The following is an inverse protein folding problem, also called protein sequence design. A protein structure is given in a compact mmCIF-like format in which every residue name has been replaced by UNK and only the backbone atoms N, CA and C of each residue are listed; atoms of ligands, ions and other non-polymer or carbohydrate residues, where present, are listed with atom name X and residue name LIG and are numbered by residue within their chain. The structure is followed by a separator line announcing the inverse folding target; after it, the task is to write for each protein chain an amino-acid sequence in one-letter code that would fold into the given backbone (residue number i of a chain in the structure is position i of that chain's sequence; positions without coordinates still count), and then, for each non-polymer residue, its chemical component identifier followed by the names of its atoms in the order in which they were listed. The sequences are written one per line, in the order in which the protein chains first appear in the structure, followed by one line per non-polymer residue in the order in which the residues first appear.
data_IF_793669938967
#
_entry.id   IF_793669938967
#
_cell.length_a   1.000
_cell.length_b   1.000
_cell.length_c   1.000
_cell.angle_alpha   90.00
_cell.angle_beta   90.00
_cell.angle_gamma   90.00
#
_symmetry.space_group_name_H-M   'P 1'
#
loop_
_entity.id
_entity.type
_entity.pdbx_description
1 polymer ?
#
# COMPACT_ATOMS: atom_id res chain seq x y z
N UNK A 1 -13.29 -16.16 -16.94
CA UNK A 1 -13.67 -15.65 -15.94
C UNK A 1 -13.67 -14.21 -15.67
N UNK A 2 -13.35 -12.98 -16.59
CA UNK A 2 -13.03 -11.56 -16.21
C UNK A 2 -13.52 -11.32 -14.74
N UNK A 3 -12.75 -10.67 -13.97
CA UNK A 3 -12.67 -10.33 -12.10
C UNK A 3 -12.83 -8.90 -12.75
N UNK A 4 -14.22 -8.49 -13.19
CA UNK A 4 -14.93 -7.10 -13.17
C UNK A 4 -15.39 -6.70 -11.70
N UNK A 5 -14.55 -5.10 -11.71
CA UNK A 5 -15.09 -4.99 -10.22
C UNK A 5 -13.54 -4.46 -9.14
N UNK A 6 -12.58 -5.06 -9.15
CA UNK A 6 -11.60 -4.44 -8.82
C UNK A 6 -11.66 -3.24 -8.34
N UNK A 7 -12.15 -2.09 -8.90
CA UNK A 7 -11.59 -0.51 -8.66
C UNK A 7 -12.83 -0.65 -7.37
N UNK A 8 -13.67 -1.03 -6.96
CA UNK A 8 -14.96 -0.96 -5.95
C UNK A 8 -14.22 -1.04 -4.90
N UNK A 9 -13.12 -1.82 -4.69
CA UNK A 9 -12.84 -1.97 -3.55
C UNK A 9 -12.26 -0.37 -2.86
N UNK A 10 -11.25 0.01 -3.38
CA UNK A 10 -10.56 1.63 -3.10
C UNK A 10 -11.89 2.48 -3.24
N UNK A 11 -12.83 2.18 -4.29
CA UNK A 11 -14.21 3.25 -4.14
C UNK A 11 -14.99 3.37 -2.81
N UNK A 12 -14.75 1.82 -2.34
CA UNK A 12 -16.11 1.45 -1.45
C UNK A 12 -15.06 1.94 -0.12
N UNK A 13 -13.96 2.01 0.09
CA UNK A 13 -13.03 2.76 1.34
C UNK A 13 -13.08 4.50 1.47
N UNK A 14 -13.19 5.00 0.21
CA UNK A 14 -13.19 6.34 -0.14
C UNK A 14 -14.82 6.81 0.07
N UNK A 15 -15.70 5.72 0.23
CA UNK A 15 -17.10 6.11 0.60
C UNK A 15 -17.40 6.11 2.08
N UNK A 16 -17.53 4.86 2.37
CA UNK A 16 -17.71 4.12 3.81
C UNK A 16 -16.97 5.01 4.65
N UNK A 17 -15.47 5.23 4.72
CA UNK A 17 -15.19 5.99 5.78
C UNK A 17 -15.31 7.36 6.10
N UNK A 18 -15.62 8.30 5.38
CA UNK A 18 -15.70 9.43 5.63
C UNK A 18 -17.42 9.49 5.78
N UNK A 19 -18.30 8.65 5.03
CA UNK A 19 -19.63 8.54 5.68
C UNK A 19 -19.75 8.07 7.18
N UNK A 20 -19.06 7.06 7.61
CA UNK A 20 -18.91 6.56 8.65
C UNK A 20 -18.37 7.66 9.77
N UNK A 21 -17.26 8.02 9.49
CA UNK A 21 -16.59 9.41 10.46
C UNK A 21 -17.91 10.26 10.05
N UNK A 22 -17.85 10.67 9.43
CA UNK A 22 -19.04 12.28 9.54
C UNK A 22 -20.46 11.86 10.14
N UNK A 23 -21.04 10.87 9.99
CA UNK A 23 -22.02 10.11 10.69
C UNK A 23 -21.43 9.82 12.33
N UNK A 24 -20.68 9.55 11.96
CA UNK A 24 -20.43 8.89 14.32
C UNK A 24 -20.01 10.41 14.72
N UNK A 25 -19.73 11.73 13.97
CA UNK A 25 -19.25 12.82 14.71
C UNK A 25 -20.59 13.48 15.14
N UNK A 26 -21.61 13.26 13.60
CA UNK A 26 -22.85 14.05 13.98
C UNK A 26 -23.51 13.69 15.11
N UNK A 27 -24.23 12.27 14.57
CA UNK A 27 -24.59 11.41 16.30
C UNK A 27 -24.01 11.98 17.12
N UNK A 28 -22.35 11.75 18.14
CA UNK A 28 -22.00 12.20 18.96
C UNK A 28 -21.94 13.73 19.29
N UNK A 29 -22.51 14.71 18.46
CA UNK A 29 -22.27 15.81 18.64
C UNK A 29 -24.06 16.18 19.04
N UNK A 30 -24.74 15.43 18.54
CA UNK A 30 -26.35 15.41 18.45
C UNK A 30 -26.69 15.22 20.13
N UNK A 31 -26.02 13.90 20.67
CA UNK A 31 -26.27 13.31 21.92
C UNK A 31 -25.34 13.84 22.96
N UNK A 32 -24.78 14.60 22.30
CA UNK A 32 -23.57 15.16 23.89
C UNK A 32 -22.60 14.61 24.11
N UNK A 33 -22.21 13.59 23.09
CA UNK A 33 -21.05 12.47 23.38
C UNK A 33 -19.80 12.48 23.76
N UNK A 34 -19.57 13.40 23.00
CA UNK A 34 -17.87 14.18 22.68
C UNK A 34 -18.21 15.49 22.84
N UNK A 35 -16.97 16.25 22.76
CA UNK A 35 -16.49 17.80 22.89
C UNK A 35 -17.05 18.25 21.27
N UNK A 36 -16.86 19.61 20.60
CA UNK A 36 -16.42 20.00 19.71
C UNK A 36 -15.48 18.92 18.39
N UNK A 37 -14.31 19.27 19.24
CA UNK A 37 -13.11 18.43 18.16
C UNK A 37 -13.02 17.91 19.48
N UNK A 38 -13.13 16.09 18.91
CA UNK A 38 -12.54 15.26 19.29
C UNK A 38 -12.19 13.85 18.77
N UNK A 39 -11.30 13.39 19.20
CA UNK A 39 -10.52 12.09 18.56
C UNK A 39 -11.35 11.56 17.78
N UNK A 40 -11.24 10.69 16.30
CA UNK A 40 -12.13 10.29 15.72
C UNK A 40 -12.66 9.09 16.35
N UNK A 41 -11.89 8.37 17.16
CA UNK A 41 -12.40 6.98 17.97
C UNK A 41 -13.51 7.20 19.07
N UNK A 42 -13.14 8.30 19.74
CA UNK A 42 -14.07 9.16 20.61
C UNK A 42 -15.43 9.08 20.21
N UNK A 43 -15.59 9.63 18.89
CA UNK A 43 -17.10 9.63 18.09
C UNK A 43 -17.87 8.37 18.07
N UNK A 44 -17.05 7.05 18.42
CA UNK A 44 -17.08 5.90 18.06
C UNK A 44 -17.16 5.43 19.58
N UNK A 45 -17.53 5.62 20.68
CA UNK A 45 -17.46 5.45 21.95
C UNK A 45 -18.93 5.00 22.63
N UNK A 46 -20.04 5.57 22.55
CA UNK A 46 -21.04 5.34 23.08
C UNK A 46 -22.10 5.17 22.18
N UNK A 47 -23.50 4.25 22.51
CA UNK A 47 -24.42 3.87 21.54
C UNK A 47 -25.30 5.26 20.75
N UNK A 48 -25.47 4.88 19.96
CA UNK A 48 -25.71 4.50 18.81
C UNK A 48 -24.34 4.60 17.95
N UNK A 49 -23.57 5.29 18.01
CA UNK A 49 -22.54 5.44 16.97
C UNK A 49 -21.72 4.41 17.13
N UNK A 50 -20.84 3.63 18.37
CA UNK A 50 -20.17 2.36 18.26
C UNK A 50 -20.36 1.32 17.72
N UNK A 51 -21.68 1.13 17.73
CA UNK A 51 -22.50 0.06 16.68
C UNK A 51 -21.97 0.10 15.03
N UNK A 52 -22.36 1.77 14.85
CA UNK A 52 -22.07 2.11 13.77
C UNK A 52 -20.14 2.15 13.05
N UNK A 53 -19.79 2.47 13.92
CA UNK A 53 -18.35 2.94 13.61
C UNK A 53 -17.70 1.16 13.62
N UNK A 54 -17.46 0.49 14.46
CA UNK A 54 -17.77 -0.70 14.43
C UNK A 54 -18.05 -1.79 13.30
N UNK A 55 -19.51 -1.39 13.10
CA UNK A 55 -19.46 -2.52 11.67
C UNK A 55 -18.79 -1.68 10.21
N UNK A 56 -19.12 -0.50 10.33
CA UNK A 56 -18.62 0.12 9.43
C UNK A 56 -16.91 -0.52 8.99
N UNK A 57 -16.08 -0.25 9.88
CA UNK A 57 -14.46 -0.36 9.72
C UNK A 57 -14.56 -2.00 9.60
N UNK A 58 -15.43 -2.64 9.83
CA UNK A 58 -15.22 -4.65 10.11
C UNK A 58 -15.52 -4.48 8.26
N UNK A 59 -16.43 -4.29 7.73
CA UNK A 59 -16.55 -4.55 6.41
C UNK A 59 -16.19 -3.25 5.44
N UNK A 60 -15.46 -2.49 5.98
CA UNK A 60 -15.19 -1.50 4.60
C UNK A 60 -13.98 -2.19 3.80
N UNK A 61 -13.65 -3.34 3.64
CA UNK A 61 -12.75 -3.93 3.09
C UNK A 61 -11.14 -3.78 2.72
N UNK A 62 -10.68 -3.49 3.92
CA UNK A 62 -8.97 -2.67 4.04
C UNK A 62 -7.91 -3.46 4.01
N UNK A 63 -8.46 -4.70 4.36
CA UNK A 63 -7.72 -6.01 4.53
C UNK A 63 -7.71 -6.66 2.74
N UNK A 64 -8.87 -6.54 1.97
CA UNK A 64 -9.03 -7.03 0.72
C UNK A 64 -8.42 -5.94 -0.02
N UNK A 65 -8.49 -4.54 0.31
CA UNK A 65 -7.04 -3.84 -0.67
C UNK A 65 -5.72 -4.22 -0.11
N UNK A 66 -5.78 -4.20 0.36
CA UNK A 66 -3.83 -4.71 0.67
C UNK A 66 -3.95 -5.89 -0.04
N UNK A 67 -4.79 -7.12 -0.04
CA UNK A 67 -3.99 -8.11 -0.36
C UNK A 67 -4.29 -7.74 -2.10
N UNK A 68 -4.97 -7.12 -2.61
CA UNK A 68 -5.36 -6.71 -4.16
C UNK A 68 -3.49 -5.85 -4.29
N UNK A 69 -3.45 -5.54 -3.64
CA UNK A 69 -1.79 -4.31 -3.71
C UNK A 69 -0.92 -5.09 -3.85
N UNK A 70 -1.20 -6.14 -2.84
CA UNK A 70 0.13 -7.00 -2.99
C UNK A 70 0.03 -8.25 -4.03
N UNK A 71 -0.84 -8.71 -4.44
CA UNK A 71 -1.09 -9.38 -5.76
C UNK A 71 -0.78 -8.53 -7.22
N UNK A 72 -0.84 -7.03 -7.02
CA UNK A 72 -0.57 -6.08 -8.45
C UNK A 72 1.05 -6.04 -8.44
N UNK A 73 1.40 -6.21 -7.26
CA UNK A 73 2.95 -5.82 -7.18
C UNK A 73 3.62 -6.78 -6.90
N UNK A 74 3.08 -8.13 -6.83
CA UNK A 74 4.15 -9.46 -6.85
C UNK A 74 3.81 -10.15 -8.38
N UNK A 75 3.10 -9.50 -9.35
CA UNK A 75 2.75 -9.73 -10.68
C UNK A 75 3.87 -9.11 -11.49
N UNK A 76 4.36 -7.79 -11.26
CA UNK A 76 4.66 -6.65 -11.82
C UNK A 76 6.18 -7.14 -11.11
N UNK A 77 6.15 -7.03 -10.31
CA UNK A 77 8.38 -6.72 -9.76
C UNK A 77 8.65 -8.09 -8.95
N UNK A 78 9.15 -8.98 -9.34
CA UNK A 78 9.11 -10.21 -9.05
C UNK A 78 10.78 -10.19 -8.03
N UNK A 79 11.51 -9.42 -8.60
CA UNK A 79 12.56 -8.66 -7.95
C UNK A 79 12.43 -8.52 -6.28
N UNK A 80 11.36 -7.17 -6.44
CA UNK A 80 10.70 -7.14 -5.15
C UNK A 80 10.02 -8.05 -4.14
N UNK A 81 9.61 -9.23 -4.65
CA UNK A 81 9.05 -9.83 -3.52
C UNK A 81 8.98 -9.87 -2.21
N UNK A 82 9.90 -9.49 -1.32
CA UNK A 82 9.99 -9.56 0.21
C UNK A 82 9.58 -8.28 0.64
N UNK A 83 9.98 -7.21 0.02
CA UNK A 83 9.70 -5.88 0.54
C UNK A 83 7.65 -5.53 0.45
N UNK A 84 7.52 -6.35 -1.28
CA UNK A 84 6.00 -6.32 -1.48
C UNK A 84 5.28 -7.25 -0.35
N UNK A 85 5.94 -8.39 0.43
CA UNK A 85 4.85 -9.36 1.65
C UNK A 85 5.59 -8.46 2.35
N UNK A 86 6.60 -7.38 2.95
CA UNK A 86 6.73 -7.00 4.15
C UNK A 86 5.57 -5.92 4.33
N UNK A 87 5.27 -5.17 3.07
CA UNK A 87 3.98 -4.19 2.87
C UNK A 87 2.54 -5.06 3.10
N UNK A 88 2.65 -5.78 2.73
CA UNK A 88 0.99 -6.13 2.70
C UNK A 88 1.20 -7.18 4.39
N UNK A 89 2.26 -7.42 4.90
CA UNK A 89 1.94 -7.64 5.78
C UNK A 89 1.59 -6.52 7.09
N UNK A 90 2.50 -5.27 7.30
CA UNK A 90 2.04 -3.59 7.85
C UNK A 90 0.68 -3.46 7.58
N UNK A 91 0.74 -3.20 6.03
CA UNK A 91 -0.84 -3.17 5.58
C UNK A 91 -2.23 -3.97 6.39
N UNK A 92 -2.31 -5.55 6.57
CA UNK A 92 -2.94 -6.11 7.19
C UNK A 92 -2.75 -6.09 8.55
N UNK A 93 -1.66 -5.86 8.92
CA UNK A 93 -2.11 -5.23 10.76
C UNK A 93 -2.56 -4.16 10.49
N UNK A 94 -2.70 -2.88 9.50
CA UNK A 94 -3.21 -1.56 10.41
C UNK A 94 -4.38 -2.02 10.10
N UNK A 95 -5.00 -2.67 9.25
CA UNK A 95 -6.15 -2.74 8.91
C UNK A 95 -6.88 -3.60 10.03
N UNK A 96 -6.60 -4.12 10.79
CA UNK A 96 -6.84 -5.07 11.19
C UNK A 96 -7.24 -4.38 12.49
N UNK A 97 -5.76 -3.28 12.79
CA UNK A 97 -5.98 -2.69 13.99
C UNK A 97 -6.91 -1.38 13.87
N UNK A 98 -7.71 -1.21 12.68
CA UNK A 98 -8.95 -0.34 12.64
C UNK A 98 -9.71 -1.19 12.87
N UNK A 99 -10.36 -2.48 12.86
CA UNK A 99 -11.30 -2.97 13.20
C UNK A 99 -11.02 -3.21 14.91
N UNK A 100 -9.71 -3.58 15.38
CA UNK A 100 -9.68 -3.69 16.45
C UNK A 100 -10.10 -2.02 17.61
N UNK A 101 -9.77 -1.04 16.48
CA UNK A 101 -9.81 -0.06 17.66
C UNK A 101 -11.38 0.71 17.22
N UNK A 102 -12.24 -0.07 16.33
CA UNK A 102 -13.73 -0.01 16.55
C UNK A 102 -14.41 -1.13 17.16
N UNK A 103 -13.97 -2.03 17.42
CA UNK A 103 -14.89 -2.63 18.65
C UNK A 103 -14.56 -2.53 19.70
N UNK A 104 -13.05 -2.89 20.16
CA UNK A 104 -12.72 -2.11 21.68
C UNK A 104 -12.67 -0.75 21.83
N UNK A 105 -13.86 -0.06 22.14
CA UNK A 105 -13.60 1.20 22.42
C UNK A 105 -12.81 1.45 23.82
N UNK A 106 -12.52 3.09 23.78
CA UNK A 106 -11.52 3.27 24.65
C UNK A 106 -11.92 3.43 25.99
N UNK A 107 -13.18 3.75 26.26
CA UNK A 107 -13.53 3.55 27.63
C UNK A 107 -13.71 2.29 28.17
N UNK A 108 -13.77 1.33 27.59
CA UNK A 108 -13.99 -0.29 27.46
C UNK A 108 -13.36 -1.02 27.90
N UNK A 109 -12.17 -0.99 26.93
CA UNK A 109 -11.14 -2.24 26.95
C UNK A 109 -9.53 -1.10 26.43
N UNK A 110 -9.44 -0.14 27.44
CA UNK A 110 -8.12 0.73 26.91
C UNK A 110 -7.02 0.20 26.27
N UNK A 111 -6.49 -1.43 26.50
CA UNK A 111 -5.60 -1.72 26.27
C UNK A 111 -5.98 -2.15 25.25
N UNK A 112 -6.94 -3.06 24.59
CA UNK A 112 -6.96 -3.70 23.46
C UNK A 112 -7.19 -1.92 22.66
N UNK A 113 -7.17 -1.17 22.98
CA UNK A 113 -7.73 0.09 21.86
C UNK A 113 -6.26 0.79 21.71
N UNK A 114 -5.86 0.88 22.74
CA UNK A 114 -4.01 1.41 21.95
C UNK A 114 -3.12 0.17 21.33
N UNK A 115 -3.51 -0.70 21.74
CA UNK A 115 -2.40 -1.98 20.87
C UNK A 115 -3.34 -1.66 19.34
N UNK A 116 -4.78 -1.61 19.22
CA UNK A 116 -5.20 -1.02 17.74
C UNK A 116 -4.94 0.08 17.07
N UNK A 117 -4.80 0.94 17.58
CA UNK A 117 -4.47 2.22 17.13
C UNK A 117 -2.75 2.35 17.21
N UNK A 118 -1.68 1.43 17.49
CA UNK A 118 -0.49 1.45 17.54
C UNK A 118 -0.09 0.62 16.28
N UNK A 119 -1.16 -0.52 16.09
CA UNK A 119 -0.90 -1.30 14.96
C UNK A 119 -1.33 -0.18 13.63
N UNK A 120 -2.81 0.87 13.50
CA UNK A 120 -3.13 1.35 12.94
C UNK A 120 -2.13 2.36 12.72
N UNK A 121 -1.13 3.43 13.44
CA UNK A 121 -0.80 4.60 13.00
C UNK A 121 1.07 4.24 12.89
N UNK A 122 1.37 2.97 13.24
CA UNK A 122 2.72 2.83 13.06
C UNK A 122 1.93 1.43 11.36
N UNK A 123 1.78 0.64 10.91
CA UNK A 123 1.71 0.18 10.51
C UNK A 123 1.04 0.13 9.06
N UNK A 124 0.41 1.35 9.09
CA UNK A 124 -0.88 2.00 7.84
C UNK A 124 0.43 2.62 6.84
N UNK A 125 1.28 4.25 7.73
CA UNK A 125 2.05 4.99 7.31
C UNK A 125 3.44 4.12 6.79
N UNK A 126 3.74 2.97 7.50
CA UNK A 126 5.10 2.48 6.83
C UNK A 126 4.75 1.84 5.66
N UNK A 127 3.32 0.80 5.38
CA UNK A 127 2.79 0.51 4.22
C UNK A 127 2.76 1.24 3.38
N UNK A 128 1.99 2.53 3.57
CA UNK A 128 1.64 3.83 2.58
C UNK A 128 3.12 4.51 1.79
N UNK A 129 3.91 3.96 2.65
CA UNK A 129 5.84 4.92 2.50
C UNK A 129 6.49 3.44 1.22
N UNK A 130 6.11 2.56 1.92
CA UNK A 130 7.01 1.04 0.65
C UNK A 130 5.92 0.87 -0.24
N UNK A 131 4.32 1.11 -0.25
CA UNK A 131 3.85 0.91 -1.09
C UNK A 131 3.77 1.93 -2.40
N UNK A 132 4.15 3.51 -2.14
CA UNK A 132 4.47 4.44 -2.58
C UNK A 132 5.92 4.27 -3.40
N UNK A 133 6.91 4.00 -2.78
CA UNK A 133 8.20 3.36 -3.33
C UNK A 133 7.85 1.74 -4.90
N UNK A 134 7.36 0.96 -4.61
CA UNK A 134 7.13 -0.35 -4.92
C UNK A 134 6.01 0.37 -6.56
N UNK A 135 5.33 1.39 -6.16
CA UNK A 135 4.72 2.04 -7.55
C UNK A 135 5.40 2.61 -8.32
N UNK A 136 6.12 3.57 -7.46
CA UNK A 136 7.39 4.20 -8.70
C UNK A 136 8.29 3.13 -9.14
N UNK A 137 8.78 2.41 -8.46
CA UNK A 137 9.41 0.95 -9.25
C UNK A 137 9.19 0.54 -10.54
N UNK A 138 7.45 0.14 -10.28
CA UNK A 138 6.93 -0.59 -11.29
C UNK A 138 6.59 0.72 -12.37
N UNK A 139 6.44 1.69 -12.70
CA UNK A 139 6.74 2.64 -13.31
C UNK A 139 8.20 2.62 -14.30
N UNK A 140 9.18 1.94 -13.57
CA UNK A 140 10.67 1.57 -13.84
C UNK A 140 10.65 0.67 -14.65
N UNK A 141 10.24 -0.67 -13.83
CA UNK A 141 10.73 -1.55 -14.60
C UNK A 141 9.70 -2.22 -15.90
N UNK A 142 8.83 -1.35 -16.33
CA UNK A 142 8.23 -2.11 -17.54
C UNK A 142 8.16 -1.13 -18.37
N UNK A 143 9.03 0.11 -18.36
CA UNK A 143 8.57 1.39 -19.46
C UNK A 143 6.96 1.72 -19.88
N UNK A 144 5.96 1.34 -18.83
CA UNK A 144 4.73 1.56 -19.04
C UNK A 144 4.54 2.57 -18.38
N UNK A 145 4.03 3.44 -18.20
CA UNK A 145 3.41 4.52 -17.78
C UNK A 145 2.18 3.73 -16.83
N UNK A 146 2.48 3.22 -15.95
CA UNK A 146 1.12 2.72 -15.21
C UNK A 146 0.75 3.51 -14.18
N UNK A 147 1.19 4.63 -13.54
CA UNK A 147 1.08 6.00 -13.15
C UNK A 147 1.67 6.96 -13.98
N UNK A 148 0.78 7.83 -13.91
CA UNK A 148 1.00 9.48 -14.43
C UNK A 148 1.90 9.83 -13.90
N UNK A 149 3.23 10.81 -14.07
CA UNK A 149 3.94 11.37 -13.55
C UNK A 149 3.54 12.02 -11.90
N UNK A 150 2.56 12.97 -12.38
CA UNK A 150 1.70 13.84 -11.72
C UNK A 150 0.82 13.34 -10.39
N UNK A 151 0.12 12.08 -11.57
CA UNK A 151 -0.15 11.22 -10.12
C UNK A 151 1.42 10.68 -8.76
N UNK A 152 1.78 10.21 -9.24
CA UNK A 152 2.72 9.58 -8.61
C UNK A 152 3.60 10.90 -7.53
N UNK A 153 4.24 12.10 -8.15
CA UNK A 153 4.20 13.09 -7.41
C UNK A 153 3.39 12.86 -6.70
N UNK A 154 2.34 13.43 -6.43
CA UNK A 154 0.98 13.45 -5.77
C UNK A 154 0.90 12.78 -4.40
N UNK A 155 1.09 11.05 -4.41
CA UNK A 155 1.11 10.05 -3.94
C UNK A 155 2.85 10.46 -2.98
N UNK A 156 3.82 10.44 -3.58
CA UNK A 156 4.85 10.80 -2.73
C UNK A 156 4.67 12.05 -1.91
N UNK A 157 3.63 13.07 -2.45
CA UNK A 157 3.63 14.35 -1.67
C UNK A 157 3.07 13.96 -0.44
N UNK A 158 2.03 12.79 -0.58
CA UNK A 158 0.95 12.60 0.79
C UNK A 158 1.76 11.91 1.47
N UNK A 159 2.20 11.13 1.08
CA UNK A 159 3.40 10.19 2.16
C UNK A 159 4.30 10.32 2.78
N UNK A 160 5.06 11.64 2.25
CA UNK A 160 5.92 12.39 2.80
C UNK A 160 5.59 13.36 3.85
N UNK A 161 3.90 13.98 3.96
CA UNK A 161 2.89 14.78 4.58
C UNK A 161 2.47 14.12 5.65
N UNK A 162 1.72 13.03 5.12
CA UNK A 162 1.75 11.65 6.62
C UNK A 162 2.58 11.98 7.63
N UNK A 163 4.11 11.44 6.92
CA UNK A 163 5.34 11.46 7.56
C UNK A 163 5.42 12.35 8.61
N UNK A 164 5.00 13.56 8.39
CA UNK A 164 5.52 14.84 9.18
C UNK A 164 4.20 15.35 9.81
N UNK A 165 2.64 14.82 9.69
CA UNK A 165 1.67 14.89 10.41
C UNK A 165 1.54 14.12 11.63
N UNK A 166 2.33 12.50 11.13
CA UNK A 166 2.39 11.71 12.66
C UNK A 166 3.25 11.94 13.68
N UNK A 167 5.01 12.64 12.86
CA UNK A 167 5.89 12.89 14.03
C UNK A 167 5.35 14.10 14.80
N UNK A 168 4.99 14.82 14.16
CA UNK A 168 3.93 16.10 15.08
C UNK A 168 2.92 15.29 16.21
N UNK A 169 2.02 14.65 15.61
CA UNK A 169 0.98 14.09 16.26
C UNK A 169 1.11 13.38 17.59
N UNK A 170 2.15 12.40 17.37
CA UNK A 170 2.94 11.73 18.43
C UNK A 170 3.99 12.87 19.15
N UNK A 171 4.09 13.46 18.99
CA UNK A 171 4.75 14.52 19.67
C UNK A 171 3.97 15.80 20.38
N UNK A 172 3.11 15.77 19.88
CA UNK A 172 1.85 16.87 20.31
C UNK A 172 0.90 15.39 21.80
N UNK A 173 0.49 14.16 21.14
CA UNK A 173 0.14 13.22 22.25
C UNK A 173 0.62 12.97 23.48
N UNK A 174 2.59 12.53 22.94
CA UNK A 174 3.48 12.90 24.64
C UNK A 174 3.30 14.05 24.74
N UNK A 175 3.65 15.35 24.87
CA UNK A 175 3.41 16.57 25.37
C UNK A 175 1.79 16.80 26.09
N UNK A 176 0.74 16.50 25.55
CA UNK A 176 -0.28 16.20 26.00
C UNK A 176 -0.25 15.84 27.68
N UNK A 177 0.08 14.81 27.32
CA UNK A 177 -0.02 13.52 28.11
C UNK A 177 0.87 13.88 29.56
N UNK A 178 2.15 14.28 28.94
CA UNK A 178 3.29 14.80 30.12
C UNK A 178 2.75 15.80 30.90
N UNK A 179 1.96 17.25 30.55
CA UNK A 179 1.17 17.80 30.95
C UNK A 179 -0.12 17.55 31.91
N UNK A 180 -1.35 16.56 31.44
CA UNK A 180 -2.26 16.18 31.46
C UNK A 180 -2.32 16.20 33.26
N UNK A 181 -3.19 16.94 34.07
CA UNK A 181 -3.57 16.74 34.95
C UNK A 181 -5.09 16.53 35.89
N UNK A 182 -5.87 16.08 34.37
CA UNK A 182 -7.02 15.47 35.42
C UNK A 182 -7.26 14.17 35.98
N UNK A 183 -8.41 14.22 36.64
CA UNK A 183 -8.62 13.24 38.02
C UNK A 183 -9.50 12.20 36.61
N UNK A 184 -10.28 12.01 35.77
CA UNK A 184 -10.74 11.58 34.40
C UNK A 184 -9.79 11.01 33.82
N UNK A 185 -9.77 9.85 33.74
CA UNK A 185 -8.78 9.07 32.45
C UNK A 185 -9.88 8.50 31.49
N UNK A 186 -9.56 8.16 29.85
CA UNK A 186 -10.33 7.43 29.44
C UNK A 186 -11.92 7.33 28.98
N UNK A 187 -12.52 9.25 28.61
CA UNK A 187 -13.31 9.55 28.91
C UNK A 187 -13.09 10.61 27.57
N UNK A 188 -14.27 10.50 26.33
CA UNK A 188 -14.20 11.56 25.80
C UNK A 188 -14.21 12.91 26.02
N UNK A 189 -14.62 13.59 27.26
CA UNK A 189 -14.64 14.62 27.87
C UNK A 189 -13.56 14.96 28.76
N UNK A 190 -12.17 14.29 28.95
CA UNK A 190 -10.88 14.33 30.17
C UNK A 190 -10.01 15.79 29.62
N UNK A 191 -10.27 15.88 28.50
CA UNK A 191 -10.04 17.51 28.22
C UNK A 191 -11.14 18.25 28.50
N UNK A 192 -10.23 19.27 29.03
CA UNK A 192 -11.28 20.54 29.90
C UNK A 192 -10.51 21.50 29.28
N UNK A 193 -10.93 22.90 28.83
CA UNK A 193 -10.53 24.06 28.07
C UNK A 193 -9.37 24.90 29.43
N UNK A 194 -9.55 24.41 30.40
CA UNK A 194 -8.51 24.70 31.58
C UNK A 194 -7.50 23.33 32.09
N UNK A 195 -7.51 22.30 31.22
CA UNK A 195 -7.06 21.46 31.76
C UNK A 195 -5.18 21.61 30.87
N UNK A 196 -4.44 21.30 32.38
CA UNK A 196 -3.01 21.71 31.28
C UNK A 196 -2.69 20.59 30.14
N UNK A 197 -1.56 20.87 29.16
CA UNK A 197 -1.72 20.50 27.99
C UNK A 197 -2.51 20.49 26.77
N UNK A 198 -3.96 21.23 27.16
CA UNK A 198 -4.88 21.05 26.32
C UNK A 198 -4.11 21.63 25.37
N UNK A 199 -3.60 22.83 24.41
CA UNK A 199 -3.41 22.89 23.09
C UNK A 199 -2.70 21.95 22.41
N UNK A 200 -1.73 21.12 23.06
CA UNK A 200 -1.13 19.79 22.52
C UNK A 200 -2.07 18.74 22.34
N UNK A 201 -3.02 18.54 23.06
CA UNK A 201 -4.11 17.73 22.79
C UNK A 201 -5.07 17.99 21.52
N UNK A 202 -5.34 19.54 21.62
CA UNK A 202 -5.87 20.02 20.60
C UNK A 202 -5.72 19.90 19.19
N UNK A 203 -3.87 19.70 19.34
CA UNK A 203 -2.87 19.86 18.00
C UNK A 203 -3.15 18.35 17.80
N UNK A 204 -2.53 17.45 18.50
CA UNK A 204 -3.02 15.79 18.14
C UNK A 204 -4.20 15.36 17.69
N UNK A 205 -5.34 16.04 18.10
CA UNK A 205 -6.69 15.49 17.05
C UNK A 205 -6.89 16.32 16.33
N UNK A 206 -6.47 17.67 15.70
CA UNK A 206 -6.18 18.09 14.52
C UNK A 206 -5.35 17.14 13.37
N UNK A 207 -4.47 17.13 13.59
CA UNK A 207 -3.39 16.20 13.23
C UNK A 207 -3.95 14.59 13.07
N UNK A 208 -4.74 13.89 13.66
CA UNK A 208 -5.57 12.60 13.20
C UNK A 208 -6.59 12.81 12.20
N UNK A 209 -6.91 13.97 12.40
CA UNK A 209 -7.92 14.11 11.43
C UNK A 209 -7.63 14.73 10.17
N UNK A 210 -6.43 15.42 10.12
CA UNK A 210 -5.52 15.54 9.35
C UNK A 210 -5.03 14.11 8.43
N UNK A 211 -4.28 12.89 9.11
CA UNK A 211 -4.22 11.78 8.93
C UNK A 211 -5.26 11.12 8.29
N UNK A 212 -6.68 11.30 8.44
CA UNK A 212 -7.33 10.59 7.97
C UNK A 212 -7.53 11.27 6.72
N UNK A 213 -7.98 12.66 6.30
CA UNK A 213 -8.04 12.72 4.92
C UNK A 213 -7.05 12.60 3.83
N UNK A 214 -5.80 12.71 4.54
CA UNK A 214 -4.63 11.95 3.67
C UNK A 214 -4.43 10.25 3.14
N UNK A 215 -5.30 9.97 4.32
CA UNK A 215 -5.23 8.38 3.51
C UNK A 215 -6.84 8.25 2.74
N UNK A 216 -7.57 8.72 2.36
CA UNK A 216 -8.76 9.02 1.79
C UNK A 216 -8.37 9.14 0.25
N UNK A 217 -7.38 10.30 0.46
CA UNK A 217 -6.66 10.91 -0.59
C UNK A 217 -5.51 10.10 -1.58
N UNK A 218 -4.79 9.32 -0.92
CA UNK A 218 -4.29 8.27 -1.06
C UNK A 218 -4.69 7.51 -1.90
N UNK A 219 -5.90 6.90 -1.16
CA UNK A 219 -6.82 5.45 -1.45
C UNK A 219 -7.18 6.11 -2.86
N UNK A 220 -8.10 6.81 -2.82
CA UNK A 220 -8.49 7.65 -4.01
C UNK A 220 -7.47 7.64 -5.12
N UNK A 221 -6.49 8.42 -5.00
CA UNK A 221 -5.62 8.40 -6.02
C UNK A 221 -5.20 7.09 -6.45
N UNK A 222 -5.44 5.57 -6.20
CA UNK A 222 -5.01 4.82 -6.08
C UNK A 222 -6.27 3.53 -7.12
N UNK A 223 -7.15 4.34 -7.46
CA UNK A 223 -8.38 3.80 -8.11
C UNK A 223 -8.06 3.72 -9.32
N UNK A 224 -7.20 5.15 -10.24
CA UNK A 224 -7.35 4.50 -12.09
C UNK A 224 -6.54 3.16 -11.40
N UNK A 225 -5.70 2.97 -11.34
CA UNK A 225 -4.69 1.89 -11.24
C UNK A 225 -5.50 0.10 -11.18
N UNK A 226 -6.69 0.30 -10.50
CA UNK A 226 -7.50 -0.89 -10.24
C UNK A 226 -8.41 -1.08 -11.77
N UNK A 227 -8.70 0.26 -12.26
CA UNK A 227 -9.50 0.02 -14.34
C UNK A 227 -8.35 -0.73 -15.14
N UNK A 228 -7.07 -0.44 -14.84
CA UNK A 228 -6.13 -1.15 -15.46
C UNK A 228 -5.22 -2.55 -15.04
N UNK A 229 -5.90 -3.11 -14.17
CA UNK A 229 -5.72 -4.36 -13.94
C UNK A 229 -5.68 -5.66 -14.88
N UNK A 230 -6.49 -5.62 -15.46
CA UNK A 230 -6.86 -6.53 -16.66
C UNK A 230 -6.30 -6.19 -17.67
N UNK A 231 -5.57 -4.47 -18.45
CA UNK A 231 -4.68 -3.99 -19.29
C UNK A 231 -3.10 -4.39 -19.00
N UNK A 232 -3.01 -4.55 -17.49
CA UNK A 232 -1.72 -5.11 -17.16
C UNK A 232 -1.17 -6.19 -17.14
N UNK A 233 -2.23 -7.25 -16.78
CA UNK A 233 -2.27 -8.99 -16.61
C UNK A 233 -1.89 -8.88 -18.10
N UNK A 234 -2.76 -8.44 -19.48
CA UNK A 234 -2.89 -8.82 -20.70
C UNK A 234 -1.17 -8.45 -21.43
N UNK A 235 -0.71 -6.62 -21.26
CA UNK A 235 0.49 -6.39 -21.09
C UNK A 235 1.55 -7.26 -20.84
N UNK A 236 1.70 -7.58 -19.30
CA UNK A 236 2.58 -8.40 -18.83
C UNK A 236 2.67 -9.82 -19.89
N UNK A 237 1.54 -10.29 -19.80
CA UNK A 237 1.57 -11.66 -20.84
C UNK A 237 2.36 -11.50 -22.05
N UNK A 238 1.76 -10.38 -22.57
CA UNK A 238 2.36 -9.82 -24.18
C UNK A 238 3.78 -9.97 -24.19
N UNK A 239 4.64 -9.02 -23.37
CA UNK A 239 5.69 -9.00 -22.83
C UNK A 239 6.77 -9.92 -22.30
N UNK A 240 6.01 -11.13 -21.81
CA UNK A 240 6.87 -12.00 -21.20
C UNK A 240 6.80 -12.38 -22.59
N UNK A 241 5.72 -12.92 -23.59
CA UNK A 241 5.88 -13.53 -24.63
C UNK A 241 6.96 -13.18 -25.85
N UNK A 242 7.08 -11.67 -25.87
CA UNK A 242 7.89 -11.39 -26.78
C UNK A 242 9.31 -11.67 -26.31
N UNK A 243 9.17 -11.17 -24.75
CA UNK A 243 10.74 -11.15 -24.31
C UNK A 243 11.00 -13.00 -24.48
N UNK A 244 10.26 -13.89 -24.61
CA UNK A 244 10.73 -15.41 -24.66
C UNK A 244 10.90 -15.56 -25.90
N UNK A 245 10.23 -14.85 -26.98
CA UNK A 245 10.43 -14.93 -28.30
C UNK A 245 11.81 -14.86 -28.81
N UNK A 246 11.89 -13.33 -27.95
CA UNK A 246 13.60 -12.55 -28.76
C UNK A 246 14.37 -13.40 -28.35
N UNK A 247 14.46 -13.90 -26.98
CA UNK A 247 15.66 -15.20 -26.58
C UNK A 247 15.94 -16.15 -26.95
N UNK A 248 14.79 -16.56 -27.63
CA UNK A 248 15.02 -18.13 -28.23
C UNK A 248 15.16 -18.03 -29.76
N UNK A 249 14.55 -16.88 -30.21
CA UNK A 249 15.50 -16.25 -31.59
C UNK A 249 16.90 -15.95 -31.57
N UNK A 250 17.94 -15.84 -30.71
CA UNK A 250 18.83 -15.72 -30.54
C UNK A 250 19.42 -16.53 -30.08
N UNK A 251 18.70 -17.55 -29.54
CA UNK A 251 19.66 -18.63 -29.38
C UNK A 251 19.50 -19.74 -30.57
N UNK A 252 18.90 -19.33 -31.38
CA UNK A 252 18.63 -20.29 -32.84
C UNK A 252 19.69 -19.60 -34.04
N UNK A 253 19.67 -18.26 -33.61
CA UNK A 253 21.14 -17.98 -34.70
C UNK A 253 22.10 -17.94 -33.75
N UNK A 254 22.19 -18.53 -32.70
CA UNK A 254 24.02 -18.74 -31.88
C UNK A 254 23.94 -20.22 -32.59
N UNK A 255 23.05 -20.76 -32.48
CA UNK A 255 23.63 -22.48 -32.88
C UNK A 255 23.41 -22.39 -34.10
N UNK A 256 22.56 -22.12 -35.61
CA UNK A 256 23.14 -21.77 -36.60
C UNK A 256 24.33 -21.17 -36.78
N UNK A 257 24.73 -20.38 -36.19
CA UNK A 257 26.39 -19.76 -36.29
C UNK A 257 27.13 -20.94 -36.04
N UNK A 258 26.54 -21.08 -35.02
CA UNK A 258 28.04 -22.78 -35.06
C UNK A 258 27.94 -23.76 -35.48
N UNK A 259 26.72 -24.17 -35.76
CA UNK A 259 26.74 -24.96 -37.09
C UNK A 259 27.79 -24.53 -38.04
N UNK A 260 27.51 -23.42 -38.72
CA UNK A 260 27.71 -22.97 -40.08
C UNK A 260 29.73 -22.99 -40.00
N UNK A 261 30.12 -22.28 -38.52
CA UNK A 261 31.14 -22.82 -38.36
C UNK A 261 31.83 -24.07 -38.29
N UNK A 262 30.92 -24.71 -37.80
CA UNK A 262 31.95 -26.26 -37.43
C UNK A 262 31.96 -26.62 -39.10
N UNK A 263 30.74 -26.96 -39.96
CA UNK A 263 30.72 -27.10 -41.58
C UNK A 263 31.80 -26.60 -42.37
N UNK A 264 32.10 -25.47 -42.03
CA UNK A 264 33.25 -24.43 -42.68
C UNK A 264 34.85 -25.08 -42.30
N UNK A 265 34.96 -25.82 -41.09
CA UNK A 265 36.11 -26.05 -40.63
C UNK A 265 36.28 -27.98 -40.52
N UNK A 266 34.78 -28.33 -40.61
CA UNK A 266 35.09 -29.82 -41.61
C UNK A 266 35.49 -29.77 -42.82
N UNK A 267 35.23 -28.64 -43.81
CA UNK A 267 35.29 -29.00 -45.41
C UNK A 267 36.94 -28.20 -45.49
N UNK A 268 36.85 -27.21 -44.59
CA UNK A 268 38.74 -26.92 -44.36
C UNK A 268 39.64 -28.77 -44.21
N UNK A 269 39.42 -29.22 -43.38
CA UNK A 269 39.78 -30.34 -42.91
C UNK A 269 39.89 -31.55 -44.02
N UNK A 270 38.74 -31.40 -44.53
CA UNK A 270 38.76 -32.39 -45.50
C UNK A 270 39.78 -32.14 -46.98
N UNK A 271 39.66 -30.62 -47.20
CA UNK A 271 40.76 -30.45 -48.12
C UNK A 271 42.24 -30.43 -48.17
N UNK A 272 42.52 -30.15 -46.42
CA UNK A 272 43.79 -30.38 -45.99
C UNK A 272 44.05 -32.14 -46.23
N UNK A 273 43.19 -32.60 -46.00
CA UNK A 273 43.28 -34.22 -45.83
C UNK A 273 43.83 -34.69 -47.71
N UNK A 274 42.58 -34.27 -48.40
CA UNK A 274 43.13 -34.67 -49.52
C UNK A 274 44.34 -34.36 -50.31
N UNK A 275 44.74 -33.31 -50.60
CA UNK A 275 46.11 -32.86 -50.40
C UNK A 275 47.63 -33.57 -49.77
N UNK A 276 46.80 -34.63 -49.07
CA UNK A 276 48.41 -34.95 -47.80
C UNK A 276 48.33 -36.01 -49.02
N UNK A 277 47.06 -36.88 -49.62
CA UNK A 277 47.43 -38.22 -50.18
C UNK A 277 47.57 -37.75 -51.72
N UNK A 278 48.42 -36.38 -52.24
CA UNK A 278 48.74 -36.28 -53.19
C UNK A 278 50.85 -36.83 -53.25
N UNK A 279 50.95 -36.33 -51.99
CA UNK A 279 52.00 -36.42 -51.77
C UNK A 279 52.76 -38.21 -51.59
N UNK A 280 52.41 -38.82 -51.23
CA UNK A 280 52.14 -40.46 -50.54
C UNK A 280 52.60 -41.22 -52.01
N UNK A 281 52.65 -41.13 -53.29
CA UNK A 281 52.99 -41.86 -54.62
C UNK A 281 53.84 -41.69 -55.42
N UNK A 282 55.22 -41.33 -55.08
CA UNK A 282 56.34 -41.13 -55.25
C UNK A 282 57.71 -41.47 -54.21
N UNK A 283 57.51 -42.83 -54.11
CA UNK A 283 58.76 -43.60 -53.79
C UNK A 283 58.93 -44.66 -54.42
#
# INVERSE_FOLDING_TARGET
MQLLGYHLVPLSLVVIYPITFLTTYVLSRYYKHTPALPYISDTGVETPESCIFTFALSVAGSCLYIYINYKIIKSTLKSLKIINKIAAALGLTSSIGLVVVGSFQVSNVILCHVIGAAMTFLGGPIYMLIITYLYHSTNKSHNVNIHSKGLMAFRIALSSLMTCVLIWGFIATKQAWEYFDGDTMYSPFMWKETSNGIKWHTASVILEWITFIIYVCYIASTIPLYYNVDSLKTTMVMKHQLDYKSQNAQKSQIKDNVHINIDADFANYENISQNKDLYSSEK
#
